data_IF_011395565470
#
_entry.id   IF_011395565470
#
_cell.length_a   1.000
_cell.length_b   1.000
_cell.length_c   1.000
_cell.angle_alpha   90.00
_cell.angle_beta   90.00
_cell.angle_gamma   90.00
#
_symmetry.space_group_name_H-M   'P 1'
#
loop_
_entity.id
_entity.type
_entity.pdbx_description
1 polymer ?
#
# COMPACT_ATOMS: atom_id res chain seq x y z
N UNK A 1 12.98 22.92 12.22
CA UNK A 1 13.33 22.03 12.61
C UNK A 1 13.53 21.44 11.28
N UNK A 2 14.55 20.54 10.66
CA UNK A 2 14.48 19.88 9.71
C UNK A 2 13.62 19.15 9.14
N UNK A 3 13.03 19.51 7.85
CA UNK A 3 12.12 19.14 7.25
C UNK A 3 12.02 17.72 7.08
N UNK A 4 11.51 16.40 7.71
CA UNK A 4 11.59 15.06 7.52
C UNK A 4 11.42 14.52 6.24
N UNK A 5 12.21 13.96 5.66
CA UNK A 5 11.98 12.49 4.65
C UNK A 5 11.02 11.87 4.15
N UNK A 6 10.74 11.26 3.46
CA UNK A 6 10.25 10.03 2.98
C UNK A 6 10.80 8.91 3.61
N UNK A 7 12.41 9.10 3.89
CA UNK A 7 13.21 8.00 4.49
C UNK A 7 12.84 8.05 6.40
N UNK A 8 12.69 8.87 6.97
CA UNK A 8 12.66 8.81 8.14
C UNK A 8 10.94 8.18 8.55
N UNK A 9 10.35 8.43 7.39
CA UNK A 9 9.02 7.73 7.59
C UNK A 9 9.16 6.38 7.75
N UNK A 10 10.21 5.89 6.83
CA UNK A 10 10.33 4.75 6.47
C UNK A 10 10.98 4.09 7.49
N UNK A 11 11.86 4.38 8.01
CA UNK A 11 12.48 4.64 9.34
C UNK A 11 11.49 4.50 10.87
N UNK A 12 10.61 5.24 10.89
CA UNK A 12 9.44 5.50 12.08
C UNK A 12 9.05 4.37 11.97
N UNK A 13 8.55 4.03 10.87
CA UNK A 13 7.29 3.05 10.66
C UNK A 13 6.95 2.07 11.46
N UNK A 14 8.13 1.16 11.80
CA UNK A 14 8.40 0.02 12.75
C UNK A 14 7.80 -0.05 14.03
N UNK A 15 8.50 0.86 14.19
CA UNK A 15 8.21 1.91 15.94
C UNK A 15 6.42 2.12 15.64
N UNK A 16 6.06 2.34 14.70
CA UNK A 16 4.44 2.78 14.97
C UNK A 16 3.69 1.87 14.87
N UNK A 17 3.99 0.89 13.55
CA UNK A 17 3.57 -0.37 13.94
C UNK A 17 3.50 -1.23 15.64
N UNK A 18 4.93 -1.24 16.06
CA UNK A 18 4.67 -1.91 17.30
C UNK A 18 3.82 -0.97 18.33
N UNK A 19 3.48 0.31 18.16
CA UNK A 19 2.99 0.60 19.15
C UNK A 19 1.08 0.33 18.99
N UNK A 20 0.97 0.54 17.74
CA UNK A 20 -0.18 0.05 17.63
C UNK A 20 -1.10 -1.14 17.51
N UNK A 21 -0.07 -2.11 17.46
CA UNK A 21 0.06 -3.69 17.85
C UNK A 21 -0.48 -3.43 19.62
N UNK A 22 0.16 -2.84 20.35
CA UNK A 22 0.11 -3.10 21.70
C UNK A 22 -0.84 -2.40 22.25
N UNK A 23 -1.36 -1.19 21.63
CA UNK A 23 -2.65 -0.33 21.82
C UNK A 23 -3.61 -1.38 21.08
N UNK A 24 -3.70 -1.94 20.25
CA UNK A 24 -4.79 -1.91 19.45
C UNK A 24 -6.42 -2.29 19.24
N UNK A 25 -6.56 -2.28 20.92
CA UNK A 25 -7.88 -2.96 21.47
C UNK A 25 -8.71 -1.31 21.37
N UNK A 26 -8.05 -0.42 21.82
CA UNK A 26 -8.29 1.09 21.91
C UNK A 26 -7.91 1.72 20.46
N UNK A 27 -7.21 1.21 20.06
CA UNK A 27 -7.14 1.59 18.24
C UNK A 27 -8.49 1.35 17.49
N UNK A 28 -8.90 -0.01 17.04
CA UNK A 28 -10.31 -0.37 16.57
C UNK A 28 -11.14 -0.24 17.30
N UNK A 29 -11.09 0.12 18.83
CA UNK A 29 -12.70 0.48 19.22
C UNK A 29 -13.41 1.37 18.71
N UNK A 30 -13.47 2.40 18.01
CA UNK A 30 -14.07 2.94 16.86
C UNK A 30 -15.34 2.16 16.40
N UNK A 31 -14.29 1.85 15.37
CA UNK A 31 -14.68 0.74 14.37
C UNK A 31 -15.69 -0.34 14.97
N UNK A 32 -15.39 -0.97 15.96
CA UNK A 32 -15.69 -2.13 16.30
C UNK A 32 -17.20 -1.50 17.15
N UNK A 33 -17.29 -0.57 16.95
CA UNK A 33 -18.51 0.04 18.06
C UNK A 33 -19.86 -0.04 16.86
N UNK A 34 -19.21 0.69 15.20
CA UNK A 34 -20.11 0.73 14.38
C UNK A 34 -20.05 -0.37 13.64
N UNK A 35 -19.81 -1.74 13.74
CA UNK A 35 -20.13 -3.01 13.48
C UNK A 35 -20.43 -3.63 14.49
N UNK A 36 -20.58 -3.24 15.71
CA UNK A 36 -21.50 -4.21 17.11
C UNK A 36 -22.88 -3.73 16.63
N UNK A 37 -23.34 -2.89 15.78
CA UNK A 37 -24.75 -2.66 15.72
C UNK A 37 -25.96 -2.85 14.88
N UNK A 38 -24.77 -4.11 13.54
CA UNK A 38 -25.30 -4.56 12.53
C UNK A 38 -24.85 -6.46 11.95
N UNK A 39 -25.62 -7.29 11.55
CA UNK A 39 -24.88 -7.82 11.04
C UNK A 39 -24.22 -7.74 9.57
N UNK A 40 -22.89 -7.76 9.98
CA UNK A 40 -22.00 -7.33 8.48
C UNK A 40 -21.14 -8.80 8.08
N UNK A 41 -21.68 -8.49 6.34
CA UNK A 41 -20.98 -9.81 5.31
C UNK A 41 -19.73 -9.58 4.39
N UNK A 42 -19.98 -8.14 4.23
CA UNK A 42 -19.23 -7.40 3.27
C UNK A 42 -18.43 -5.70 3.67
N UNK A 43 -17.03 -5.86 3.58
CA UNK A 43 -16.55 -4.78 3.46
C UNK A 43 -16.68 -3.99 2.61
N UNK A 44 -16.62 -2.74 2.15
CA UNK A 44 -16.50 -1.93 1.03
C UNK A 44 -15.41 -1.17 1.31
N UNK A 45 -14.27 -0.80 1.17
CA UNK A 45 -13.19 0.09 1.30
C UNK A 45 -13.19 1.07 -0.44
N UNK A 46 -13.43 1.96 -0.15
CA UNK A 46 -13.43 3.50 -1.05
C UNK A 46 -12.28 3.99 -0.95
N UNK A 47 -11.41 3.61 -1.71
CA UNK A 47 -9.59 4.23 -1.61
C UNK A 47 -9.48 4.56 -3.24
N UNK A 48 -8.03 5.71 -2.59
CA UNK A 48 -7.27 5.87 -4.27
C UNK A 48 -6.56 6.05 -3.68
N UNK A 49 -4.99 5.33 -5.03
CA UNK A 49 -3.75 5.65 -4.60
C UNK A 49 -3.46 5.10 -3.64
N UNK A 50 -2.28 4.96 -2.57
CA UNK A 50 -1.59 4.38 -1.33
C UNK A 50 -2.20 3.60 -0.87
N UNK A 51 -3.72 4.64 -0.75
CA UNK A 51 -4.35 3.98 0.55
C UNK A 51 -5.57 2.97 -0.22
N UNK A 52 -5.92 3.05 -1.21
CA UNK A 52 -6.10 1.86 -2.20
C UNK A 52 -5.25 0.82 -2.32
N UNK A 53 -3.83 0.91 -2.67
CA UNK A 53 -3.03 0.17 -2.53
C UNK A 53 -2.64 -0.61 -0.87
N UNK A 54 -2.74 0.10 -0.20
CA UNK A 54 -3.01 -0.65 1.49
C UNK A 54 -4.36 -1.73 1.80
N UNK A 55 -4.89 -1.07 1.28
CA UNK A 55 -6.73 -2.12 1.20
C UNK A 55 -6.21 -3.53 0.48
N UNK A 56 -5.32 -3.54 -0.63
CA UNK A 56 -4.54 -4.49 -1.44
C UNK A 56 -4.05 -5.33 -0.37
N UNK A 57 -3.37 -4.77 0.05
CA UNK A 57 -1.82 -5.34 0.89
C UNK A 57 -2.77 -6.36 2.39
N UNK A 58 -3.88 -5.73 2.69
CA UNK A 58 -4.35 -6.46 3.69
C UNK A 58 -5.37 -7.55 3.54
N UNK A 59 -5.71 -6.98 2.14
CA UNK A 59 -7.33 -7.51 1.87
C UNK A 59 -7.70 -8.76 2.12
N UNK A 60 -6.42 -10.29 1.61
CA UNK A 60 -6.20 -11.30 1.94
C UNK A 60 -6.00 -11.92 3.73
N UNK A 61 -5.43 -11.15 4.48
CA UNK A 61 -5.73 -11.50 5.83
C UNK A 61 -7.13 -11.26 6.32
N UNK A 62 -7.99 -9.87 5.97
CA UNK A 62 -8.91 -9.40 6.27
C UNK A 62 -10.40 -10.67 6.10
N UNK A 63 -10.23 -10.71 4.85
CA UNK A 63 -10.65 -11.88 4.18
C UNK A 63 -10.79 -13.29 4.72
N UNK A 64 -9.68 -13.91 5.52
CA UNK A 64 -9.09 -15.32 6.06
C UNK A 64 -9.61 -14.82 7.78
N UNK A 65 -9.08 -14.16 8.16
CA UNK A 65 -9.61 -13.89 9.89
C UNK A 65 -10.59 -13.52 10.23
N UNK A 66 -11.27 -12.63 9.64
CA UNK A 66 -12.61 -11.50 9.87
C UNK A 66 -13.86 -13.21 9.09
N UNK A 67 -13.47 -13.75 7.79
CA UNK A 67 -14.86 -14.54 6.84
C UNK A 67 -15.01 -13.63 6.64
N UNK A 68 -15.08 -12.48 6.69
CA UNK A 68 -15.98 -11.29 5.32
C UNK A 68 -15.46 -10.84 4.34
N UNK A 69 -16.59 -10.69 3.23
CA UNK A 69 -15.80 -10.24 1.71
C UNK A 69 -15.33 -9.16 1.62
N UNK A 70 -13.71 -8.81 0.83
CA UNK A 70 -13.90 -7.78 1.22
C UNK A 70 -13.57 -7.41 -0.64
N UNK A 71 -14.40 -5.87 -0.84
CA UNK A 71 -14.41 -5.35 -2.21
C UNK A 71 -13.83 -3.76 -2.09
N UNK A 72 -12.55 -4.01 -2.96
CA UNK A 72 -12.06 -2.35 -3.02
C UNK A 72 -12.52 -1.73 -4.15
N UNK A 73 -12.92 -0.44 -3.81
CA UNK A 73 -13.72 -0.01 -5.04
C UNK A 73 -12.87 1.99 -5.22
N UNK A 74 -12.80 2.25 -6.37
CA UNK A 74 -12.05 3.52 -6.47
C UNK A 74 -13.37 4.74 -5.76
N UNK A 75 -12.93 6.32 -5.27
CA UNK A 75 -13.82 6.81 -5.24
C UNK A 75 -14.40 6.97 -6.42
N UNK A 76 -14.35 7.50 -7.57
CA UNK A 76 -14.80 7.93 -8.62
C UNK A 76 -15.79 6.87 -9.25
N UNK A 77 -15.51 5.25 -9.11
CA UNK A 77 -16.46 4.50 -9.93
C UNK A 77 -17.08 3.93 -8.49
N UNK A 78 -16.89 4.32 -7.27
CA UNK A 78 -18.23 4.20 -6.34
C UNK A 78 -19.22 5.34 -6.57
N UNK A 79 -18.38 6.66 -6.71
CA UNK A 79 -19.84 7.73 -6.95
C UNK A 79 -20.84 7.81 -8.20
N UNK A 80 -19.69 7.27 -8.97
CA UNK A 80 -20.77 7.02 -10.52
C UNK A 80 -21.46 5.85 -10.78
N UNK A 81 -20.47 4.81 -10.97
CA UNK A 81 -21.13 3.32 -11.10
C UNK A 81 -21.62 2.39 -10.49
N UNK A 82 -20.73 2.37 -9.16
CA UNK A 82 -20.75 1.22 -8.06
C UNK A 82 -21.34 1.36 -6.88
N UNK A 83 -21.81 2.59 -6.85
CA UNK A 83 -22.69 2.41 -5.17
C UNK A 83 -23.52 1.95 -4.73
N UNK A 84 -24.18 0.71 -5.52
CA UNK A 84 -25.09 -0.31 -4.41
C UNK A 84 -24.44 -0.90 -3.06
N UNK A 85 -25.20 -0.26 -1.91
CA UNK A 85 -25.23 -0.39 -0.97
C UNK A 85 -25.67 -1.49 -0.24
N UNK A 86 -25.68 -2.86 0.20
CA UNK A 86 -26.43 -3.47 1.23
C UNK A 86 -26.95 -3.34 2.56
N UNK A 87 -27.62 -3.39 3.37
CA UNK A 87 -27.42 -3.34 4.72
C UNK A 87 -26.57 -3.86 5.38
N UNK A 88 -25.96 -5.56 4.85
CA UNK A 88 -24.95 -6.03 5.31
C UNK A 88 -23.40 -5.50 5.13
N UNK A 89 -23.44 -4.41 4.51
CA UNK A 89 -22.49 -3.68 4.22
C UNK A 89 -21.76 -3.25 5.36
N UNK A 90 -20.54 -3.31 5.66
CA UNK A 90 -19.61 -1.75 6.23
C UNK A 90 -19.24 -1.24 5.19
N UNK A 91 -19.05 0.05 4.43
CA UNK A 91 -18.66 1.04 3.70
C UNK A 91 -17.49 2.05 4.73
N UNK A 92 -16.43 1.95 4.16
CA UNK A 92 -15.30 2.37 5.03
C UNK A 92 -14.64 3.57 3.78
N UNK A 93 -14.92 4.18 3.52
CA UNK A 93 -14.07 5.61 2.72
C UNK A 93 -12.71 5.91 3.06
N UNK A 94 -11.80 5.62 2.30
CA UNK A 94 -10.04 5.55 2.92
C UNK A 94 -9.35 7.04 2.60
N UNK A 95 -8.78 8.24 3.40
CA UNK A 95 -8.23 9.01 2.60
C UNK A 95 -7.20 9.33 4.02
N UNK A 96 -5.89 9.56 3.76
CA UNK A 96 -4.95 9.78 4.47
C UNK A 96 -5.13 11.25 5.02
N UNK A 97 -5.17 11.96 3.76
CA UNK A 97 -4.51 13.39 4.61
C UNK A 97 -6.08 13.90 4.63
N UNK A 98 -7.53 13.46 4.85
CA UNK A 98 -9.05 13.92 4.79
C UNK A 98 -9.31 14.86 3.70
N UNK A 99 -8.25 15.05 3.06
CA UNK A 99 -8.34 16.36 2.00
C UNK A 99 -8.82 15.89 0.18
N UNK A 100 -8.81 14.73 -0.04
CA UNK A 100 -9.45 14.66 -1.17
C UNK A 100 -10.89 14.45 -1.63
N UNK A 101 -11.18 15.33 -2.63
CA UNK A 101 -12.16 15.40 -3.44
C UNK A 101 -13.05 14.70 -3.79
N UNK A 102 -12.96 13.50 -4.30
CA UNK A 102 -13.34 12.60 -4.97
C UNK A 102 -13.54 11.73 -3.19
N UNK A 103 -12.70 11.58 -2.47
CA UNK A 103 -13.57 10.60 -0.86
C UNK A 103 -14.34 11.78 -0.27
N UNK A 104 -14.54 12.68 -0.40
CA UNK A 104 -15.35 13.69 -0.12
C UNK A 104 -16.61 13.30 -0.73
N UNK A 105 -16.63 13.75 -2.47
CA UNK A 105 -17.91 13.22 -2.77
C UNK A 105 -18.70 11.61 -2.32
N UNK A 106 -17.30 10.60 -2.26
CA UNK A 106 -18.03 9.19 -2.38
C UNK A 106 -18.71 9.23 -0.87
N UNK A 107 -18.43 10.14 0.68
CA UNK A 107 -19.22 9.94 1.83
C UNK A 107 -20.62 11.07 1.67
N UNK A 108 -20.25 11.71 0.40
CA UNK A 108 -21.77 13.24 0.60
C UNK A 108 -22.71 11.51 -0.07
N UNK A 109 -22.85 10.46 -1.54
CA UNK A 109 -23.24 9.78 -1.88
C UNK A 109 -23.58 8.61 -0.69
N UNK A 110 -23.15 7.94 -0.50
CA UNK A 110 -23.56 7.29 1.20
C UNK A 110 -24.34 7.56 1.75
N UNK A 111 -24.19 9.29 2.15
CA UNK A 111 -25.42 9.83 3.20
C UNK A 111 -26.73 10.07 2.40
N UNK A 112 -26.34 10.62 1.07
CA UNK A 112 -27.76 10.70 0.03
C UNK A 112 -28.56 9.00 0.04
N UNK A 113 -27.48 8.22 0.37
CA UNK A 113 -28.36 6.91 0.30
C UNK A 113 -28.95 6.46 1.65
N UNK A 114 -28.55 7.30 2.74
CA UNK A 114 -28.93 7.15 4.43
C UNK A 114 -28.26 6.01 4.94
N UNK A 115 -27.07 5.91 4.10
CA UNK A 115 -26.24 4.83 4.81
C UNK A 115 -25.17 5.62 5.84
N UNK A 116 -24.65 4.89 7.07
CA UNK A 116 -23.60 5.76 7.97
C UNK A 116 -22.32 5.64 7.09
N UNK A 117 -21.87 7.31 7.06
CA UNK A 117 -20.52 8.11 6.33
C UNK A 117 -19.25 7.33 7.09
N UNK A 118 -18.85 6.24 6.86
CA UNK A 118 -17.63 6.25 8.03
C UNK A 118 -16.20 6.76 7.14
N UNK A 119 -15.45 7.23 7.97
CA UNK A 119 -13.77 7.77 7.26
C UNK A 119 -12.77 7.49 7.79
N UNK A 120 -11.76 6.52 7.07
CA UNK A 120 -11.00 6.36 8.01
C UNK A 120 -9.63 7.35 7.63
N UNK A 121 -9.07 7.85 8.38
CA UNK A 121 -8.14 8.92 8.07
C UNK A 121 -6.92 9.03 8.54
N UNK A 122 -5.73 9.63 8.17
CA UNK A 122 -4.83 9.95 9.07
C UNK A 122 -4.58 11.05 10.14
N UNK A 123 -5.91 12.23 8.78
CA UNK A 123 -5.73 13.47 10.62
C UNK A 123 -7.86 13.35 10.21
N UNK A 124 -7.93 13.33 11.80
CA UNK A 124 -9.69 13.60 12.18
C UNK A 124 -10.03 14.96 12.19
N UNK A 125 -9.11 15.98 11.92
CA UNK A 125 -9.42 17.34 12.17
C UNK A 125 -8.99 17.87 10.16
N UNK A 126 -9.20 16.75 9.48
CA UNK A 126 -9.74 17.32 8.03
C UNK A 126 -10.74 17.60 7.72
N UNK A 127 -11.29 17.92 6.15
CA UNK A 127 -12.34 18.23 5.53
C UNK A 127 -13.61 17.08 5.91
N UNK A 128 -12.86 15.96 6.30
CA UNK A 128 -14.01 14.74 6.00
C UNK A 128 -15.22 15.35 6.96
N UNK A 129 -14.24 15.68 7.97
CA UNK A 129 -15.20 15.41 9.17
C UNK A 129 -16.45 16.73 9.75
N UNK A 130 -16.33 16.74 7.81
CA UNK A 130 -17.75 18.18 7.57
C UNK A 130 -18.87 17.48 7.47
N UNK A 131 -17.97 15.91 6.69
CA UNK A 131 -19.21 15.38 6.11
C UNK A 131 -18.96 14.08 6.21
N UNK A 132 -18.21 13.12 6.81
CA UNK A 132 -18.56 12.17 7.62
C UNK A 132 -19.46 11.82 9.08
N UNK A 133 -19.78 10.63 9.26
CA UNK A 133 -20.70 10.65 10.61
C UNK A 133 -19.83 10.11 11.24
N UNK A 134 -18.89 9.57 10.98
CA UNK A 134 -17.86 9.10 11.89
C UNK A 134 -16.69 9.67 11.17
N UNK A 135 -15.45 9.74 11.73
CA UNK A 135 -14.07 9.80 11.54
C UNK A 135 -13.28 8.84 12.35
N UNK A 136 -12.27 7.92 11.96
CA UNK A 136 -11.43 7.15 12.53
C UNK A 136 -10.23 7.17 12.23
N UNK A 137 -9.47 7.84 12.96
CA UNK A 137 -8.09 7.39 12.70
C UNK A 137 -7.26 6.46 12.84
N UNK A 138 -6.31 6.04 11.75
CA UNK A 138 -6.05 4.50 12.06
C UNK A 138 -4.44 4.32 12.67
N UNK A 139 -4.19 5.08 13.21
CA UNK A 139 -2.73 5.40 13.93
C UNK A 139 -1.50 5.03 13.32
N UNK A 140 -1.50 6.18 12.20
CA UNK A 140 -0.47 6.47 11.64
C UNK A 140 0.21 7.66 11.83
N UNK A 141 -0.14 8.56 13.07
CA UNK A 141 0.63 10.20 13.33
C UNK A 141 0.67 10.99 12.07
N UNK A 142 1.19 11.73 12.70
CA UNK A 142 1.61 12.97 11.30
C UNK A 142 2.75 11.94 10.16
N UNK A 143 2.31 12.86 9.43
CA UNK A 143 3.21 12.51 8.24
C UNK A 143 3.31 13.65 7.33
N UNK A 144 3.96 14.38 7.28
CA UNK A 144 3.97 15.59 6.47
C UNK A 144 4.79 15.64 5.10
N UNK A 145 4.47 14.79 4.11
CA UNK A 145 5.35 14.25 2.78
C UNK A 145 4.05 14.06 1.90
N UNK A 146 4.14 14.21 0.58
CA UNK A 146 3.26 14.47 -0.47
C UNK A 146 3.36 12.72 -1.06
N UNK A 147 4.19 11.56 -0.53
CA UNK A 147 4.08 10.65 -0.52
C UNK A 147 3.96 9.48 0.36
N UNK A 148 2.38 9.32 0.10
CA UNK A 148 2.26 8.49 1.87
C UNK A 148 2.98 7.29 1.65
N UNK A 149 3.89 7.53 2.89
CA UNK A 149 4.57 6.26 3.40
C UNK A 149 4.21 5.33 4.15
N UNK A 150 4.51 5.64 5.39
CA UNK A 150 4.63 5.38 6.55
C UNK A 150 2.84 5.08 6.45
N UNK A 151 1.83 6.04 6.15
CA UNK A 151 0.13 5.25 6.11
C UNK A 151 0.20 4.50 5.12
N UNK A 152 0.49 4.01 4.26
CA UNK A 152 0.55 2.49 3.52
C UNK A 152 0.52 1.67 4.71
N UNK A 153 1.73 1.25 5.46
CA UNK A 153 1.88 -0.14 6.33
C UNK A 153 0.90 0.31 7.34
N UNK A 154 0.79 1.63 8.42
CA UNK A 154 0.08 1.65 9.27
C UNK A 154 -1.60 1.67 8.81
N UNK A 155 -2.31 1.79 7.69
CA UNK A 155 -3.40 1.44 6.91
C UNK A 155 -3.96 -0.09 7.09
N UNK A 156 -2.57 -0.84 6.67
CA UNK A 156 -2.34 -2.07 6.25
C UNK A 156 -2.79 -3.16 7.52
N UNK A 157 -2.30 -2.46 8.37
CA UNK A 157 -2.19 -2.88 10.12
C UNK A 157 -3.14 -3.01 10.35
N UNK A 158 -4.08 -1.53 10.46
CA UNK A 158 -5.47 -1.11 10.84
C UNK A 158 -6.40 -2.38 10.49
N UNK A 159 -6.56 -2.55 9.38
CA UNK A 159 -7.12 -3.16 8.77
C UNK A 159 -7.04 -4.85 9.17
N UNK A 160 -5.84 -5.10 9.41
CA UNK A 160 -5.47 -6.60 9.83
C UNK A 160 -5.51 -6.32 11.11
N UNK A 161 -5.73 -5.51 12.35
CA UNK A 161 -5.85 -5.50 13.75
C UNK A 161 -7.65 -5.49 13.53
N UNK A 162 -8.03 -4.90 13.01
CA UNK A 162 -9.83 -4.87 12.64
C UNK A 162 -10.14 -6.00 12.52
N UNK A 163 -9.54 -7.18 11.82
CA UNK A 163 -10.36 -8.33 11.75
C UNK A 163 -9.48 -9.27 12.76
N UNK A 164 -8.48 -8.81 12.99
CA UNK A 164 -8.15 -9.95 14.65
C UNK A 164 -9.55 -9.73 15.27
N UNK A 165 -9.77 -8.28 15.95
CA UNK A 165 -10.51 -7.50 17.00
C UNK A 165 -12.31 -8.08 16.37
N UNK A 166 -12.46 -8.42 15.49
CA UNK A 166 -14.03 -8.57 14.86
C UNK A 166 -13.91 -10.43 15.17
N UNK A 167 -13.04 -10.67 14.69
CA UNK A 167 -13.23 -12.23 15.14
C UNK A 167 -12.80 -12.90 16.10
N UNK A 168 -12.12 -11.76 17.06
CA UNK A 168 -11.56 -12.45 18.52
C UNK A 168 -10.15 -13.36 18.36
N UNK A 169 -9.97 -13.43 16.94
CA UNK A 169 -8.88 -14.28 17.04
C UNK A 169 -7.20 -14.01 16.86
N UNK A 170 -6.87 -13.93 18.26
CA UNK A 170 -5.81 -13.13 18.96
C UNK A 170 -4.61 -13.42 18.87
N UNK A 171 -4.29 -14.66 18.45
CA UNK A 171 -3.49 -15.61 18.14
C UNK A 171 -2.80 -15.13 16.96
N UNK A 172 -3.56 -14.18 15.65
CA UNK A 172 -2.57 -13.85 14.82
C UNK A 172 -2.23 -12.40 15.22
N UNK A 173 -1.87 -12.02 16.35
CA UNK A 173 -0.98 -10.72 17.03
C UNK A 173 -0.01 -11.08 17.00
N UNK A 174 0.71 -12.69 17.66
CA UNK A 174 2.13 -12.64 17.59
C UNK A 174 3.18 -12.56 15.87
N UNK A 175 2.31 -13.22 15.26
CA UNK A 175 2.80 -13.34 13.53
C UNK A 175 2.49 -11.54 13.55
N UNK A 176 1.62 -11.06 13.66
CA UNK A 176 1.76 -9.50 13.37
C UNK A 176 3.18 -8.83 13.59
N UNK A 177 3.54 -8.91 14.99
CA UNK A 177 4.44 -8.74 16.15
C UNK A 177 5.83 -9.42 15.23
N UNK A 178 5.75 -10.28 14.91
CA UNK A 178 6.76 -11.16 13.82
C UNK A 178 6.71 -10.46 12.39
N UNK A 179 5.85 -9.94 11.63
CA UNK A 179 5.71 -9.28 10.23
C UNK A 179 6.22 -7.77 10.99
N UNK A 180 6.31 -7.16 11.48
CA UNK A 180 6.95 -5.51 12.32
C UNK A 180 8.29 -5.98 12.34
N UNK A 181 8.62 -6.91 13.07
CA UNK A 181 10.34 -7.44 12.88
C UNK A 181 10.73 -7.41 12.14
N UNK A 182 10.12 -8.24 10.73
CA UNK A 182 10.81 -8.53 9.74
C UNK A 182 10.52 -7.06 8.78
N UNK A 183 9.70 -6.51 9.06
CA UNK A 183 9.94 -5.08 8.32
C UNK A 183 11.18 -4.04 8.58
N UNK A 184 11.32 -4.28 9.92
CA UNK A 184 12.65 -3.06 10.09
C UNK A 184 13.80 -4.16 9.44
N UNK A 185 13.92 -5.48 9.42
CA UNK A 185 15.21 -6.26 9.26
C UNK A 185 14.67 -6.04 7.30
N UNK A 186 14.06 -5.61 6.70
CA UNK A 186 13.65 -5.13 5.16
C UNK A 186 14.43 -3.66 5.08
N UNK A 187 14.82 -2.87 6.22
CA UNK A 187 14.90 -1.36 6.05
C UNK A 187 16.49 -1.90 5.78
N UNK A 188 17.15 -2.38 6.17
CA UNK A 188 18.85 -2.74 6.06
C UNK A 188 19.09 -3.38 4.82
N UNK A 189 18.61 -4.98 4.36
CA UNK A 189 18.37 -5.81 3.52
C UNK A 189 17.83 -5.18 2.29
N UNK A 190 17.11 -3.90 2.27
CA UNK A 190 16.27 -3.37 0.95
C UNK A 190 17.53 -2.67 0.73
N UNK A 191 18.23 -1.69 1.61
CA UNK A 191 19.24 -0.81 1.92
C UNK A 191 20.58 -1.60 0.77
N UNK A 192 21.30 -2.97 1.33
CA UNK A 192 21.91 -3.02 0.80
C UNK A 192 21.82 -3.76 -0.70
N UNK A 193 20.72 -4.04 -0.90
CA UNK A 193 20.20 -4.83 -2.06
C UNK A 193 20.38 -3.40 -3.16
N UNK A 194 19.79 -2.37 -2.94
CA UNK A 194 19.51 -1.55 -3.79
C UNK A 194 20.79 -0.78 -3.93
N UNK A 195 21.35 -0.81 -3.37
CA UNK A 195 22.66 -0.21 -3.41
C UNK A 195 23.78 -1.69 -4.50
N UNK A 196 23.84 -2.65 -3.85
CA UNK A 196 24.29 -3.55 -5.02
C UNK A 196 23.89 -3.39 -6.38
N UNK A 197 22.72 -3.28 -7.14
CA UNK A 197 22.32 -3.21 -8.02
C UNK A 197 21.74 -1.63 -8.53
N UNK A 198 22.66 -0.79 -8.03
CA UNK A 198 22.49 0.46 -7.76
C UNK A 198 22.39 0.96 -9.51
N UNK A 199 23.39 0.60 -10.17
CA UNK A 199 23.49 1.26 -11.44
C UNK A 199 22.26 1.28 -12.29
N UNK A 200 21.92 -0.32 -12.28
CA UNK A 200 20.45 -1.11 -12.85
C UNK A 200 19.10 -0.31 -12.26
N UNK A 201 19.10 0.28 -11.21
CA UNK A 201 17.82 0.58 -10.50
C UNK A 201 18.03 2.28 -10.65
N UNK A 202 19.64 2.82 -10.98
CA UNK A 202 19.69 4.24 -10.92
C UNK A 202 18.95 4.96 -13.00
N UNK A 203 19.37 3.41 -13.67
CA UNK A 203 19.14 3.64 -15.04
C UNK A 203 17.93 3.14 -15.27
N UNK A 204 16.86 3.03 -14.32
CA UNK A 204 15.32 2.78 -15.21
C UNK A 204 14.55 3.17 -15.96
N UNK A 205 14.23 2.96 -17.44
CA UNK A 205 13.21 3.59 -18.11
C UNK A 205 11.88 3.13 -18.00
N UNK A 206 11.40 2.10 -17.68
CA UNK A 206 10.82 1.45 -17.44
C UNK A 206 10.72 0.29 -16.25
N UNK A 207 9.47 0.01 -15.63
CA UNK A 207 9.68 -1.01 -14.33
C UNK A 207 8.38 -1.70 -14.25
N UNK A 208 7.95 -3.24 -14.65
CA UNK A 208 7.38 -3.67 -14.06
C UNK A 208 7.19 -4.04 -13.02
N UNK A 209 5.99 -4.04 -12.09
CA UNK A 209 5.58 -5.08 -10.59
C UNK A 209 4.83 -5.81 -10.45
N UNK A 210 5.46 -7.14 -10.22
CA UNK A 210 4.45 -8.02 -10.12
C UNK A 210 4.65 -8.83 -9.02
N UNK A 211 2.58 -9.50 -8.89
CA UNK A 211 2.84 -10.09 -7.33
C UNK A 211 1.77 -11.09 -7.81
N UNK A 212 1.30 -11.88 -6.54
CA UNK A 212 0.43 -12.49 -6.51
C UNK A 212 -0.82 -12.51 -5.20
N UNK A 213 -1.66 -13.24 -4.69
CA UNK A 213 -2.05 -12.64 -3.60
C UNK A 213 -2.15 -11.48 -3.36
N UNK A 214 -2.01 -11.11 -2.00
CA UNK A 214 -1.63 -9.69 -1.33
C UNK A 214 -0.57 -9.17 -1.57
N UNK A 215 0.31 -10.08 -2.51
CA UNK A 215 1.81 -8.99 -2.88
C UNK A 215 1.23 -8.32 -3.74
N UNK A 216 0.29 -8.62 -4.51
CA UNK A 216 -0.46 -7.62 -5.92
C UNK A 216 -0.71 -5.89 -5.05
N UNK A 217 -1.51 -6.06 -3.94
CA UNK A 217 -0.95 -4.80 -3.29
C UNK A 217 0.52 -4.05 -2.83
N UNK A 218 1.02 -4.63 -3.08
CA UNK A 218 2.68 -4.81 -2.75
C UNK A 218 2.89 -4.11 -4.07
N UNK A 219 2.75 -4.80 -5.20
CA UNK A 219 3.00 -4.30 -6.52
C UNK A 219 2.06 -3.09 -7.28
N UNK A 220 1.15 -3.35 -6.72
CA UNK A 220 0.43 -1.84 -6.72
C UNK A 220 1.37 -0.30 -6.77
N UNK A 221 1.30 -0.78 -4.83
CA UNK A 221 2.11 0.38 -4.85
C UNK A 221 3.89 0.77 -5.17
N UNK A 222 4.13 -0.19 -5.49
CA UNK A 222 5.45 -0.66 -6.16
C UNK A 222 5.21 0.25 -7.45
N UNK A 223 4.74 0.20 -8.34
CA UNK A 223 4.34 0.80 -9.56
C UNK A 223 4.02 2.19 -9.52
N UNK A 224 3.42 2.48 -8.42
CA UNK A 224 2.63 3.65 -8.02
C UNK A 224 3.80 5.10 -7.95
N UNK A 225 4.25 3.99 -6.64
CA UNK A 225 6.08 4.62 -5.95
C UNK A 225 6.84 5.48 -7.09
N UNK A 226 7.15 4.14 -8.34
CA UNK A 226 8.23 4.13 -9.24
C UNK A 226 7.69 5.45 -10.31
N UNK A 227 6.41 5.22 -10.25
CA UNK A 227 5.74 6.68 -11.36
C UNK A 227 5.92 7.86 -10.61
N UNK A 228 5.39 8.10 -9.30
CA UNK A 228 5.20 9.51 -9.47
C UNK A 228 6.49 9.92 -7.99
N UNK A 229 7.34 9.26 -7.97
CA UNK A 229 8.43 9.78 -7.27
C UNK A 229 9.45 9.46 -8.04
N UNK A 230 10.03 8.78 -8.88
CA UNK A 230 10.92 8.47 -9.95
C UNK A 230 11.00 9.03 -11.46
N UNK A 231 9.70 9.37 -11.36
CA UNK A 231 9.20 9.80 -13.00
C UNK A 231 9.00 9.02 -14.29
N UNK A 232 9.09 7.53 -13.76
CA UNK A 232 9.17 6.88 -15.43
C UNK A 232 7.91 5.79 -15.28
N UNK A 233 7.45 5.60 -16.64
CA UNK A 233 6.43 4.72 -17.03
C UNK A 233 7.19 3.22 -16.12
N UNK A 234 5.73 3.11 -15.38
CA UNK A 234 5.44 1.82 -14.28
C UNK A 234 4.10 1.39 -14.91
N UNK A 235 4.23 -0.09 -14.08
CA UNK A 235 2.66 -1.23 -14.27
C UNK A 235 2.78 -1.87 -13.54
N UNK A 236 1.63 -2.44 -13.06
CA UNK A 236 1.77 -3.72 -12.00
C UNK A 236 0.63 -4.66 -12.52
N UNK A 237 1.30 -6.18 -12.58
CA UNK A 237 0.71 -7.15 -13.15
C UNK A 237 0.03 -7.98 -12.07
N UNK A 238 -0.86 -9.05 -11.96
CA UNK A 238 -0.62 -10.01 -11.36
C UNK A 238 -0.07 -11.15 -12.49
N UNK A 239 0.72 -12.34 -11.28
CA UNK A 239 1.86 -13.02 -12.15
C UNK A 239 1.03 -13.64 -13.33
N UNK A 240 0.02 -14.30 -13.82
CA UNK A 240 -0.47 -14.78 -14.86
C UNK A 240 -0.73 -13.50 -16.12
N UNK A 241 -1.48 -12.93 -15.28
CA UNK A 241 -1.38 -11.35 -16.06
C UNK A 241 -0.24 -10.80 -17.10
N UNK A 242 0.98 -10.48 -16.12
CA UNK A 242 2.13 -10.55 -16.61
C UNK A 242 2.47 -11.85 -17.85
N UNK A 243 2.02 -13.15 -18.04
CA UNK A 243 2.56 -13.87 -19.27
C UNK A 243 1.44 -13.60 -20.42
N UNK A 244 0.13 -13.04 -19.90
CA UNK A 244 -0.71 -12.88 -21.19
C UNK A 244 -0.51 -11.81 -21.70
N UNK A 245 0.78 -11.17 -22.34
CA UNK A 245 0.93 -10.07 -22.98
C UNK A 245 1.97 -9.47 -22.86
N UNK A 246 2.38 -9.02 -21.30
CA UNK A 246 3.26 -7.49 -21.20
C UNK A 246 4.93 -7.92 -21.18
N UNK A 247 5.05 -9.50 -21.11
CA UNK A 247 6.13 -9.82 -21.28
C UNK A 247 6.70 -10.15 -22.15
N UNK A 248 5.42 -9.98 -23.70
CA UNK A 248 6.08 -9.66 -25.05
C UNK A 248 6.67 -8.41 -25.06
N UNK A 249 6.98 -7.15 -24.79
CA UNK A 249 7.78 -6.17 -24.50
C UNK A 249 8.98 -5.93 -23.99
N UNK A 250 9.21 -7.23 -23.44
CA UNK A 250 10.87 -7.53 -22.76
C UNK A 250 11.94 -7.31 -23.45
N UNK A 251 12.62 -6.47 -23.08
CA UNK A 251 14.32 -6.34 -23.50
C UNK A 251 15.31 -6.64 -22.32
N UNK A 252 16.70 -6.69 -22.64
CA UNK A 252 17.73 -6.58 -21.71
C UNK A 252 17.68 -5.58 -20.54
N UNK A 253 16.80 -4.47 -20.92
CA UNK A 253 17.10 -3.37 -20.21
C UNK A 253 15.94 -3.23 -19.39
N UNK A 254 14.73 -4.20 -19.66
CA UNK A 254 13.48 -3.86 -18.89
C UNK A 254 13.81 -3.97 -17.27
N UNK A 255 13.55 -3.33 -16.30
CA UNK A 255 13.13 -4.02 -15.42
C UNK A 255 11.74 -4.56 -14.42
N UNK A 256 12.11 -5.90 -13.98
CA UNK A 256 10.89 -6.27 -13.50
C UNK A 256 11.30 -6.67 -11.85
N UNK A 257 10.10 -6.45 -11.04
CA UNK A 257 10.48 -6.78 -9.78
C UNK A 257 8.90 -7.98 -9.67
N UNK A 258 9.61 -8.83 -8.96
CA UNK A 258 8.87 -9.57 -8.44
C UNK A 258 8.79 -9.89 -7.00
N UNK A 259 7.21 -10.44 -6.28
CA UNK A 259 6.72 -10.51 -4.80
C UNK A 259 6.51 -11.72 -4.66
N UNK A 260 6.99 -12.59 -4.24
CA UNK A 260 6.72 -13.60 -3.48
C UNK A 260 5.84 -13.85 -2.17
N UNK A 261 4.76 -14.20 -1.93
CA UNK A 261 4.17 -14.65 -0.61
C UNK A 261 4.75 -15.54 0.03
N UNK A 262 5.45 -16.07 -0.35
CA UNK A 262 6.52 -18.10 0.22
C UNK A 262 5.30 -19.21 0.39
N UNK A 263 4.09 -19.20 -0.74
CA UNK A 263 2.91 -20.30 -0.33
C UNK A 263 2.76 -21.20 -1.15
N UNK A 264 1.61 -21.65 -1.48
CA UNK A 264 1.72 -22.49 -2.66
C UNK A 264 1.71 -22.47 -4.47
N UNK A 265 1.41 -20.59 -4.39
CA UNK A 265 2.14 -20.45 -5.72
C UNK A 265 3.29 -19.80 -5.89
N UNK A 266 4.11 -20.31 -4.93
CA UNK A 266 5.84 -19.68 -4.92
C UNK A 266 6.77 -20.03 -6.12
N UNK A 267 6.52 -21.67 -6.40
CA UNK A 267 6.71 -21.81 -7.66
C UNK A 267 6.38 -21.58 -8.88
N UNK A 268 5.56 -21.28 -9.21
CA UNK A 268 4.98 -20.29 -10.50
C UNK A 268 5.66 -18.87 -10.22
N UNK A 269 5.17 -18.17 -9.23
CA UNK A 269 6.40 -17.02 -9.46
C UNK A 269 7.74 -17.32 -9.48
N UNK A 270 8.66 -18.33 -9.21
CA UNK A 270 9.91 -18.80 -9.01
C UNK A 270 10.17 -18.89 -10.74
N UNK A 271 8.80 -19.87 -11.32
CA UNK A 271 9.28 -20.22 -12.45
C UNK A 271 8.94 -18.72 -13.90
N UNK A 272 8.31 -18.11 -13.39
CA UNK A 272 8.30 -16.50 -14.27
C UNK A 272 9.42 -15.95 -13.74
N UNK A 273 9.86 -15.24 -12.89
CA UNK A 273 10.83 -15.05 -12.75
C UNK A 273 11.96 -15.35 -13.44
N UNK A 274 12.25 -16.96 -13.50
CA UNK A 274 13.52 -17.53 -14.04
C UNK A 274 13.24 -17.24 -15.65
N UNK A 275 12.20 -17.06 -16.14
CA UNK A 275 11.86 -17.41 -17.05
C UNK A 275 11.92 -15.64 -17.95
N UNK A 276 11.92 -14.66 -16.99
CA UNK A 276 11.81 -13.23 -17.62
C UNK A 276 13.91 -13.16 -16.97
N UNK A 277 14.40 -13.60 -16.60
CA UNK A 277 15.86 -13.70 -16.09
C UNK A 277 16.32 -14.41 -17.08
N UNK A 278 15.56 -14.76 -18.25
CA UNK A 278 16.81 -15.17 -19.81
C UNK A 278 16.47 -14.34 -20.67
N UNK A 279 15.95 -12.99 -20.45
CA UNK A 279 15.40 -12.64 -21.65
C UNK A 279 15.83 -11.15 -21.23
N UNK A 280 15.39 -10.36 -19.62
CA UNK A 280 16.29 -8.95 -18.86
C UNK A 280 17.16 -9.92 -17.49
N UNK A 281 17.95 -9.15 -17.71
CA UNK A 281 19.33 -9.45 -16.85
C UNK A 281 18.83 -8.36 -15.85
N UNK A 282 17.75 -7.63 -15.46
CA UNK A 282 17.20 -7.00 -14.68
C UNK A 282 15.86 -7.00 -14.00
N UNK A 283 16.03 -8.33 -13.98
CA UNK A 283 14.51 -8.65 -13.04
C UNK A 283 14.94 -9.04 -11.89
N UNK A 284 14.49 -8.95 -10.86
CA UNK A 284 14.35 -8.95 -9.30
C UNK A 284 13.42 -10.00 -8.77
N UNK A 285 13.67 -10.69 -7.59
CA UNK A 285 12.69 -11.21 -6.57
C UNK A 285 12.59 -11.02 -5.25
N UNK A 286 11.93 -10.52 -4.32
CA UNK A 286 11.95 -10.51 -3.06
C UNK A 286 10.75 -11.62 -2.99
N UNK A 287 11.60 -12.71 -1.98
CA UNK A 287 11.08 -14.09 -1.62
C UNK A 287 12.27 -14.66 -0.48
N UNK A 288 11.89 -15.40 0.12
CA UNK A 288 12.21 -15.82 1.26
C UNK A 288 12.33 -18.05 0.99
N UNK A 289 12.64 -18.09 -0.60
CA UNK A 289 12.51 -19.21 -1.04
C UNK A 289 13.76 -20.08 -0.60
N UNK A 290 14.37 -20.46 0.10
CA UNK A 290 15.66 -21.14 0.09
C UNK A 290 16.52 -21.80 -1.04
N UNK A 291 15.84 -22.24 -2.11
CA UNK A 291 16.34 -22.64 -3.15
C UNK A 291 16.97 -21.57 -4.14
N UNK A 292 16.57 -20.15 -3.71
CA UNK A 292 17.58 -19.05 -4.24
C UNK A 292 18.23 -18.27 -3.67
N UNK A 293 18.57 -18.84 -2.57
CA UNK A 293 19.21 -17.78 -1.20
C UNK A 293 20.66 -17.78 -1.63
N UNK A 294 21.28 -18.49 -3.36
CA UNK A 294 22.37 -17.87 -3.72
C UNK A 294 22.16 -16.56 -4.98
N UNK A 295 20.99 -16.51 -5.30
CA UNK A 295 20.65 -15.52 -6.44
C UNK A 295 21.02 -14.18 -5.86
N UNK A 296 21.85 -13.75 -6.31
CA UNK A 296 21.91 -12.12 -6.21
C UNK A 296 21.07 -11.08 -6.34
N UNK A 297 19.94 -11.38 -7.20
CA UNK A 297 18.71 -10.81 -8.00
C UNK A 297 17.83 -11.49 -6.82
N UNK A 298 17.47 -11.77 -6.21
CA UNK A 298 16.60 -12.40 -4.83
C UNK A 298 17.34 -11.64 -3.56
N UNK A 299 16.15 -11.07 -3.01
CA UNK A 299 16.08 -10.21 -1.88
C UNK A 299 15.13 -11.20 -0.73
N UNK A 300 16.19 -11.95 0.41
CA UNK A 300 15.10 -12.91 1.31
C UNK A 300 15.95 -11.93 2.74
N UNK A 301 14.76 -12.27 3.66
CA UNK A 301 15.07 -12.10 5.27
C UNK A 301 14.97 -13.05 5.88
N UNK A 302 15.60 -12.99 7.24
CA UNK A 302 16.42 -14.19 8.03
C UNK A 302 15.09 -14.92 8.08
N UNK A 303 13.80 -14.88 8.53
CA UNK A 303 12.64 -15.53 8.50
C UNK A 303 11.15 -15.38 7.74
N UNK A 304 10.07 -15.82 7.56
CA UNK A 304 9.23 -15.72 6.53
C UNK A 304 7.60 -15.80 7.86
N UNK A 305 6.60 -14.65 7.25
CA UNK A 305 5.53 -14.89 8.06
C UNK A 305 4.29 -15.46 6.58
N UNK A 306 2.90 -15.76 7.15
CA UNK A 306 2.19 -16.11 6.09
C UNK A 306 2.16 -14.97 5.31
N UNK A 307 1.55 -15.38 3.72
CA UNK A 307 1.62 -15.05 2.54
C UNK A 307 0.86 -13.65 2.68
N UNK A 308 -0.29 -13.68 3.12
CA UNK A 308 -1.24 -12.49 3.80
C UNK A 308 -0.66 -11.29 4.31
N UNK A 309 0.60 -11.75 4.86
CA UNK A 309 1.11 -10.36 6.20
C UNK A 309 2.21 -9.81 5.47
N UNK A 310 2.78 -10.91 3.90
CA UNK A 310 4.09 -10.58 3.42
C UNK A 310 4.14 -8.73 3.15
N UNK A 311 3.21 -8.50 2.38
CA UNK A 311 3.01 -6.83 1.86
C UNK A 311 3.27 -6.21 2.91
N UNK A 312 3.48 -6.25 4.45
CA UNK A 312 3.46 -5.06 5.57
C UNK A 312 5.15 -5.23 5.72
N UNK A 313 5.79 -6.62 5.14
CA UNK A 313 7.36 -6.66 5.44
C UNK A 313 7.87 -6.16 4.12
N UNK A 314 7.17 -6.39 3.02
CA UNK A 314 7.96 -5.81 1.56
C UNK A 314 7.61 -4.25 1.23
N UNK A 315 6.86 -3.35 2.15
CA UNK A 315 6.56 -2.34 1.70
C UNK A 315 7.88 -1.54 2.24
N UNK A 316 8.77 -1.57 3.02
CA UNK A 316 9.87 -0.85 2.89
C UNK A 316 11.00 -1.37 1.80
N UNK A 317 11.34 -1.92 1.27
CA UNK A 317 11.59 -1.73 -0.03
C UNK A 317 11.36 -0.93 -1.39
N UNK A 318 9.99 -1.48 -1.40
CA UNK A 318 9.41 -0.21 -2.28
C UNK A 318 9.40 0.95 -2.14
N UNK A 319 9.33 1.60 -0.57
CA UNK A 319 9.28 3.36 -0.34
C UNK A 319 10.84 3.34 -0.62
N UNK A 320 11.92 2.45 -0.13
CA UNK A 320 13.27 2.63 -0.67
C UNK A 320 13.92 3.06 -1.55
N UNK A 321 13.40 1.93 -2.84
CA UNK A 321 13.76 2.20 -3.99
C UNK A 321 13.36 3.27 -4.37
N UNK A 322 12.36 3.76 -4.35
CA UNK A 322 11.30 4.89 -4.87
C UNK A 322 12.45 6.46 -4.13
N UNK A 323 12.30 6.13 -2.68
CA UNK A 323 13.42 7.15 -2.32
C UNK A 323 14.91 7.61 -2.53
N UNK A 324 15.40 6.09 -2.68
CA UNK A 324 16.92 6.46 -3.02
C UNK A 324 17.40 6.97 -4.57
N UNK A 325 16.53 6.43 -5.50
CA UNK A 325 16.80 6.58 -6.78
C UNK A 325 16.31 8.05 -7.26
N UNK A 326 14.58 7.88 -6.55
CA UNK A 326 14.60 10.08 -6.96
C UNK A 326 14.99 10.87 -6.21
N UNK A 327 15.75 10.64 -5.30
CA UNK A 327 16.39 11.68 -4.51
C UNK A 327 17.54 11.57 -4.94
N UNK A 328 18.73 10.84 -5.72
CA UNK A 328 19.76 10.82 -6.46
C UNK A 328 19.56 11.23 -7.43
N UNK A 329 18.63 10.97 -8.39
CA UNK A 329 18.23 11.50 -9.69
C UNK A 329 17.22 13.10 -9.36
N UNK A 330 17.54 13.56 -8.45
CA UNK A 330 16.72 14.79 -8.42
C UNK A 330 15.31 14.81 -8.89
N UNK A 331 14.45 13.91 -8.78
CA UNK A 331 13.06 13.89 -10.18
C UNK A 331 11.82 14.13 -9.45
N UNK A 332 11.90 14.02 -8.14
CA UNK A 332 10.35 14.46 -7.26
C UNK A 332 9.91 15.78 -7.33
N UNK A 333 10.85 16.86 -7.60
CA UNK A 333 10.40 18.31 -8.09
C UNK A 333 10.37 18.67 -8.77
N UNK A 334 10.30 17.59 -10.15
CA UNK A 334 10.76 18.33 -11.71
C UNK A 334 9.22 18.89 -12.36
N UNK A 335 8.26 18.41 -12.19
CA UNK A 335 7.06 18.89 -13.36
C UNK A 335 6.67 20.09 -13.14
N UNK A 336 6.99 21.06 -14.49
CA UNK A 336 6.93 22.48 -14.37
C UNK A 336 5.26 22.82 -14.25
N UNK A 337 4.56 21.80 -15.35
CA UNK A 337 2.93 22.00 -15.61
C UNK A 337 2.06 21.29 -14.73
N UNK A 338 3.11 20.89 -13.81
CA UNK A 338 2.03 20.63 -12.32
C UNK A 338 1.10 21.35 -12.12
N UNK A 339 1.59 22.65 -11.60
CA UNK A 339 0.28 23.97 -11.18
C UNK A 339 -0.97 24.01 -11.85
N UNK A 340 -0.35 24.15 -13.23
CA UNK A 340 -1.52 24.60 -14.36
C UNK A 340 -2.85 23.37 -14.52
N UNK A 341 -2.03 22.08 -14.13
CA UNK A 341 -3.12 21.26 -14.29
C UNK A 341 -3.48 20.77 -13.00
N UNK A 342 -3.38 21.20 -12.04
CA UNK A 342 -4.04 21.10 -10.70
C UNK A 342 -5.01 21.80 -10.43
N UNK A 343 -4.71 23.09 -10.99
CA UNK A 343 -5.73 23.75 -11.15
C UNK A 343 -7.10 23.80 -11.90
N UNK A 344 -7.06 22.77 -12.93
CA UNK A 344 -8.29 22.28 -13.43
C UNK A 344 -8.37 20.92 -13.14
N UNK A 345 -7.51 20.01 -13.03
CA UNK A 345 -8.16 18.90 -12.25
C UNK A 345 -7.44 18.82 -10.63
N UNK A 346 -8.08 19.67 -9.41
CA UNK A 346 -7.83 19.03 -8.47
C UNK A 346 -8.29 18.06 -7.37
N UNK A 347 -7.36 17.21 -7.30
CA UNK A 347 -7.69 16.01 -6.49
C UNK A 347 -7.81 16.26 -5.06
N UNK A 348 -7.50 17.68 -4.41
CA UNK A 348 -7.67 18.17 -3.10
C UNK A 348 -8.04 19.37 -2.59
N UNK A 349 -8.93 19.31 -1.88
CA UNK A 349 -9.05 20.32 -1.42
C UNK A 349 -8.28 21.46 -1.20
N UNK A 350 -8.86 23.05 -0.97
CA UNK A 350 -8.00 23.78 -1.30
C UNK A 350 -7.05 24.49 0.26
N UNK A 351 -7.68 23.57 1.24
CA UNK A 351 -7.10 23.41 2.44
C UNK A 351 -6.05 22.46 2.77
N UNK A 352 -5.54 21.61 1.33
CA UNK A 352 -4.21 21.30 0.71
C UNK A 352 -2.92 22.17 1.03
N UNK A 353 -1.97 21.28 1.84
CA UNK A 353 -0.87 21.85 1.89
C UNK A 353 0.30 21.18 1.32
N UNK A 354 1.15 21.52 0.31
CA UNK A 354 1.59 20.72 -0.49
C UNK A 354 3.44 20.50 0.12
N UNK A 355 3.69 19.61 0.71
CA UNK A 355 4.54 19.72 1.59
C UNK A 355 5.96 18.94 0.89
N UNK A 356 6.12 19.03 -0.40
CA UNK A 356 7.04 19.11 -1.40
C UNK A 356 6.90 19.55 -2.65
N UNK A 357 6.79 20.68 -2.52
CA UNK A 357 6.44 22.23 -3.48
C UNK A 357 7.64 22.96 -2.79
N UNK A 358 8.75 23.52 -3.41
CA UNK A 358 9.36 24.74 -3.32
C UNK A 358 7.98 25.62 -3.67
N UNK A 359 7.79 26.63 -2.97
CA UNK A 359 6.93 27.54 -3.19
C UNK A 359 7.24 28.48 -3.93
#
# INVERSE_FOLDING_TARGET
MEKLTMLDYVKETPGVLRTNIEQYTALVEPLMKEVQQKEIKRILLVASGSSHNACYCARSFVEKVSGLEVRIITPYTFTYYENDIKETDLVLVVTQSGLSTNAIEALKIIKKKQCRAICLTGNKNSDVKDVADVVIEYGVGEELVGYVTKGVSSLALFLDLFAIAYSGKTEYLEELKKAVHLNEEMIGKATSFIQLHYKEFSSMSWVYSCGAGANYGTALESALKSFYTIHIPSCCYEIEEYIHGPNLQLTPQYNVIFFDGNDVASHRVEQVYKATRKVSERAYLISNNPGLADDDHVLSLSDTVSSELSPIVYLPFVQLLSFIISNDLHSIYQHPLLKEFKAIAAAKTENFVNYDGDD
#
